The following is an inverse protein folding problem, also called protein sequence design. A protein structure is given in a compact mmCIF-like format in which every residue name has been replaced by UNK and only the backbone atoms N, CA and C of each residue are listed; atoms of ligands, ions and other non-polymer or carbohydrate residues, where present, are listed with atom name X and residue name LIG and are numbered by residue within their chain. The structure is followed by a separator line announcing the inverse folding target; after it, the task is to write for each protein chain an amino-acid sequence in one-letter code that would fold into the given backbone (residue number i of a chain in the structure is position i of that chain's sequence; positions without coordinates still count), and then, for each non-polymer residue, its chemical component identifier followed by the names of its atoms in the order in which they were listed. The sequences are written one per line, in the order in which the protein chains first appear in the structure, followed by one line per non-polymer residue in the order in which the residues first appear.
data_IF_182927608928
#
_entry.id   IF_182927608928
#
_cell.length_a   1.000
_cell.length_b   1.000
_cell.length_c   1.000
_cell.angle_alpha   90.00
_cell.angle_beta   90.00
_cell.angle_gamma   90.00
#
_symmetry.space_group_name_H-M   'P 1'
#
loop_
_entity.id
_entity.type
_entity.pdbx_description
1 polymer ?
#
# COMPACT_ATOMS: atom_id res chain seq x y z
N UNK A 1 26.87 10.78 22.20
CA UNK A 1 26.43 10.35 20.70
C UNK A 1 24.60 9.98 20.91
N UNK A 2 24.22 11.06 19.82
CA UNK A 2 22.97 11.14 20.06
C UNK A 2 22.34 9.75 19.17
N UNK A 3 21.67 8.78 19.46
CA UNK A 3 21.07 7.24 19.35
C UNK A 3 20.20 7.57 17.79
N UNK A 4 20.99 7.15 16.72
CA UNK A 4 20.03 7.37 15.24
C UNK A 4 19.28 6.34 14.98
N UNK A 5 17.43 6.48 15.56
CA UNK A 5 16.77 5.84 15.46
C UNK A 5 16.15 5.59 13.93
N UNK A 6 16.59 4.88 13.08
CA UNK A 6 16.21 4.85 11.75
C UNK A 6 14.30 4.81 11.03
N UNK A 7 13.82 3.97 12.19
CA UNK A 7 12.38 3.46 11.91
C UNK A 7 11.39 5.02 12.25
N UNK A 8 12.18 5.60 13.04
CA UNK A 8 11.56 7.25 13.20
C UNK A 8 11.67 8.24 11.93
N UNK A 9 12.65 7.86 11.17
CA UNK A 9 12.78 8.99 9.99
C UNK A 9 12.26 8.67 9.21
N UNK A 10 10.98 10.32 9.18
CA UNK A 10 10.04 9.83 7.97
C UNK A 10 10.62 9.21 6.22
N UNK A 11 12.46 10.11 5.66
CA UNK A 11 12.69 9.44 5.03
C UNK A 11 12.96 7.71 4.36
N UNK A 12 13.21 7.18 5.82
CA UNK A 12 13.21 6.14 5.51
C UNK A 12 11.83 5.20 4.82
N UNK A 13 10.91 5.48 5.14
CA UNK A 13 9.30 5.25 4.90
C UNK A 13 9.10 5.98 3.13
N UNK A 14 9.44 7.09 2.73
CA UNK A 14 9.55 7.55 1.59
C UNK A 14 10.14 6.17 0.94
N UNK A 15 11.80 6.49 1.24
CA UNK A 15 12.81 4.93 0.70
C UNK A 15 12.14 3.91 0.61
N UNK A 16 11.25 3.17 1.49
CA UNK A 16 11.06 1.97 1.37
C UNK A 16 9.63 1.98 0.30
N UNK A 17 8.89 2.77 0.18
CA UNK A 17 7.81 3.17 -0.57
C UNK A 17 8.19 3.44 -1.85
N UNK A 18 9.34 3.89 -1.93
CA UNK A 18 10.16 4.25 -3.75
C UNK A 18 10.53 2.52 -3.93
N UNK A 19 11.09 2.02 -3.40
CA UNK A 19 12.04 0.25 -3.50
C UNK A 19 10.73 -0.65 -3.61
N UNK A 20 9.54 -0.46 -2.79
CA UNK A 20 8.23 -1.25 -3.60
C UNK A 20 7.59 -0.77 -4.67
N UNK A 21 7.20 0.51 -5.05
CA UNK A 21 6.97 0.90 -5.87
C UNK A 21 8.05 0.84 -7.13
N UNK A 22 9.10 0.27 -7.17
CA UNK A 22 10.13 -0.30 -8.24
C UNK A 22 10.34 -1.36 -8.25
N UNK A 23 9.66 -2.73 -7.25
CA UNK A 23 9.71 -3.67 -7.06
C UNK A 23 8.54 -4.19 -8.09
N UNK A 24 7.09 -3.59 -7.53
CA UNK A 24 6.02 -3.55 -8.39
C UNK A 24 6.15 -3.52 -9.85
N UNK A 25 6.69 -2.35 -10.77
CA UNK A 25 6.99 -2.24 -11.90
C UNK A 25 7.24 -3.55 -12.56
N UNK A 26 8.54 -3.94 -11.66
CA UNK A 26 9.61 -5.23 -12.31
C UNK A 26 8.46 -6.37 -12.36
N UNK A 27 8.11 -6.47 -11.28
CA UNK A 27 6.69 -7.91 -11.11
C UNK A 27 5.54 -7.55 -10.37
N UNK A 28 4.05 -7.03 -11.67
CA UNK A 28 3.38 -6.44 -11.40
C UNK A 28 2.31 -7.94 -10.40
N UNK A 29 1.71 -7.15 -9.04
CA UNK A 29 0.86 -7.91 -8.73
C UNK A 29 -0.39 -7.15 -7.45
N UNK A 30 -0.09 -5.93 -7.79
CA UNK A 30 -0.69 -4.99 -7.01
C UNK A 30 -0.51 -4.96 -5.43
N UNK A 31 -0.15 -6.05 -4.99
CA UNK A 31 0.58 -6.55 -3.56
C UNK A 31 1.42 -5.23 -3.12
N UNK A 32 2.75 -5.04 -4.13
CA UNK A 32 3.67 -4.04 -3.34
C UNK A 32 3.21 -2.91 -3.72
N UNK A 33 2.47 -2.48 -4.65
CA UNK A 33 1.80 -1.06 -4.41
C UNK A 33 1.07 -0.70 -3.36
N UNK A 34 0.29 -1.58 -2.94
CA UNK A 34 -0.39 -1.07 -1.60
C UNK A 34 0.69 -1.17 -0.34
N UNK A 35 1.67 -1.87 -0.06
CA UNK A 35 2.44 -1.92 0.89
C UNK A 35 3.34 -0.68 0.06
N UNK A 36 3.95 0.19 -1.06
CA UNK A 36 4.18 0.91 -1.14
C UNK A 36 3.53 2.58 -0.58
N UNK A 37 2.22 2.55 -1.36
CA UNK A 37 1.07 3.36 -0.83
C UNK A 37 0.77 3.85 0.97
N UNK A 38 1.34 2.43 1.69
CA UNK A 38 0.96 2.58 3.17
C UNK A 38 2.30 3.39 3.78
N UNK A 39 3.84 2.72 2.94
CA UNK A 39 4.87 3.02 3.68
C UNK A 39 4.64 4.52 3.11
N UNK A 40 4.32 5.42 1.84
CA UNK A 40 4.20 6.77 1.44
C UNK A 40 3.37 7.39 2.79
N UNK A 41 2.03 7.14 3.61
CA UNK A 41 1.23 7.30 4.35
C UNK A 41 2.13 7.05 5.67
N UNK A 42 2.84 6.23 5.75
CA UNK A 42 3.89 6.45 7.06
C UNK A 42 4.84 7.60 7.46
N UNK A 43 5.44 7.78 6.05
CA UNK A 43 6.60 8.66 6.25
C UNK A 43 6.09 10.10 5.97
N UNK A 44 4.42 10.78 5.49
CA UNK A 44 4.03 11.43 5.56
C UNK A 44 3.58 12.00 7.23
N UNK A 45 3.09 10.71 7.67
CA UNK A 45 2.44 10.84 9.52
C UNK A 45 3.72 10.96 9.77
N UNK A 46 4.93 10.27 9.84
CA UNK A 46 6.20 11.21 10.07
C UNK A 46 6.81 12.43 10.12
N UNK A 47 6.90 12.64 8.72
CA UNK A 47 7.30 14.14 8.81
C UNK A 47 6.26 15.37 8.88
N UNK A 48 4.86 15.09 8.89
CA UNK A 48 3.86 15.86 9.43
C UNK A 48 3.86 15.70 11.27
N UNK A 49 4.58 15.52 11.36
CA UNK A 49 5.09 15.37 13.28
C UNK A 49 3.27 15.03 14.62
N UNK A 50 2.62 15.14 13.69
CA UNK A 50 1.65 14.42 14.10
C UNK A 50 1.60 13.72 15.45
N UNK A 51 0.57 13.57 16.61
CA UNK A 51 0.47 13.07 17.56
C UNK A 51 0.37 11.85 17.53
N UNK A 52 0.03 10.84 16.59
CA UNK A 52 0.01 9.43 16.44
C UNK A 52 1.34 8.78 16.28
N UNK A 53 2.34 10.16 15.80
CA UNK A 53 3.89 9.65 15.49
C UNK A 53 4.54 9.75 16.67
N UNK A 54 4.73 10.62 17.93
CA UNK A 54 5.07 9.99 18.73
C UNK A 54 4.91 8.53 19.52
N UNK A 55 3.53 8.18 19.34
CA UNK A 55 3.74 6.91 20.12
C UNK A 55 4.23 6.17 19.62
N UNK A 56 3.82 6.07 17.96
CA UNK A 56 4.77 5.27 16.93
C UNK A 56 5.74 4.66 17.31
N UNK A 57 6.64 6.33 17.40
CA UNK A 57 8.06 6.79 17.60
C UNK A 57 8.67 6.02 18.43
N UNK A 58 8.24 5.50 19.72
CA UNK A 58 8.56 5.34 21.09
C UNK A 58 8.42 3.82 21.07
N UNK A 59 7.39 2.54 19.78
CA UNK A 59 7.46 0.96 20.21
C UNK A 59 7.35 0.74 18.82
N UNK A 60 8.51 0.15 18.20
CA UNK A 60 8.56 -0.36 17.16
C UNK A 60 7.69 -1.51 16.66
N UNK A 61 7.12 -2.57 17.20
CA UNK A 61 6.13 -2.77 17.00
C UNK A 61 5.07 -2.59 16.99
N UNK A 62 4.40 -1.58 17.78
CA UNK A 62 3.19 -0.55 17.41
C UNK A 62 3.39 -0.25 15.53
N UNK A 63 4.89 0.25 15.63
CA UNK A 63 4.76 0.59 14.22
C UNK A 63 4.22 0.16 13.33
N UNK A 64 4.94 -0.98 13.06
CA UNK A 64 4.91 -2.61 12.25
C UNK A 64 3.57 -3.27 12.50
N UNK A 65 2.75 -3.13 13.67
CA UNK A 65 1.48 -3.40 13.39
C UNK A 65 0.51 -2.55 12.77
N UNK A 66 0.46 -1.20 13.39
CA UNK A 66 0.05 0.17 12.01
C UNK A 66 0.38 -0.18 10.81
N UNK A 67 1.83 0.16 10.28
CA UNK A 67 2.07 -0.08 9.09
C UNK A 67 1.45 -1.59 8.07
N UNK A 68 1.01 -2.19 9.01
CA UNK A 68 0.98 -3.75 8.44
C UNK A 68 -0.69 -3.80 8.10
N UNK A 69 -1.51 -3.04 9.19
CA UNK A 69 -3.10 -2.69 9.04
C UNK A 69 -3.17 -2.01 7.76
N UNK A 70 -2.27 -1.02 7.53
CA UNK A 70 -2.87 0.38 6.44
C UNK A 70 -2.09 -0.24 5.58
N UNK A 71 -1.19 -1.30 4.99
CA UNK A 71 -1.34 -2.10 3.92
C UNK A 71 -1.85 -2.68 3.58
N UNK A 72 -2.48 -3.72 4.63
CA UNK A 72 -3.64 -4.97 4.20
C UNK A 72 -5.01 -3.78 3.90
N UNK A 73 -5.14 -3.20 4.80
CA UNK A 73 -6.48 -2.21 3.95
C UNK A 73 -6.26 -1.36 2.81
N UNK A 74 -4.91 -0.74 1.86
CA UNK A 74 -4.91 -0.21 1.17
C UNK A 74 -4.50 -1.33 0.25
N UNK A 75 -4.32 -2.53 0.23
CA UNK A 75 -4.39 -3.34 -0.92
C UNK A 75 -5.61 -3.84 -1.22
N UNK A 76 -6.40 -3.85 -0.08
CA UNK A 76 -7.81 -4.44 0.12
C UNK A 76 -8.54 -3.50 -0.94
N UNK A 77 -8.46 -1.95 -0.83
CA UNK A 77 -9.01 -0.92 -1.44
C UNK A 77 -8.47 -1.14 -2.97
N UNK A 78 -6.88 -1.38 -3.35
CA UNK A 78 -7.06 -1.35 -4.78
C UNK A 78 -7.18 -2.87 -5.04
N UNK A 79 -7.60 -3.71 -4.36
CA UNK A 79 -7.92 -4.96 -5.76
C UNK A 79 -9.23 -4.90 -5.49
N UNK A 80 -9.97 -3.96 -4.65
CA UNK A 80 -11.56 -3.84 -4.92
C UNK A 80 -11.49 -2.49 -6.68
N UNK A 81 -11.05 -1.57 -6.20
CA UNK A 81 -11.39 -1.04 -7.20
C UNK A 81 -10.99 -1.00 -9.04
N UNK A 82 -9.53 -1.94 -8.88
CA UNK A 82 -8.62 -2.45 -10.40
C UNK A 82 -9.15 -3.58 -10.20
N UNK A 83 -9.12 -4.40 -9.42
CA UNK A 83 -9.74 -6.22 -9.84
C UNK A 83 -11.08 -6.71 -10.05
N UNK A 84 -11.98 -5.99 -10.28
CA UNK A 84 -13.63 -5.86 -10.60
C UNK A 84 -13.07 -5.75 -12.04
N UNK A 85 -13.12 -6.41 -13.19
CA UNK A 85 -13.14 -6.71 -14.86
C UNK A 85 -14.14 -8.16 -14.36
N UNK A 86 -15.20 -7.48 -13.76
CA UNK A 86 -16.47 -8.83 -14.20
C UNK A 86 -16.52 -8.78 -15.89
N UNK A 87 -15.95 -9.61 -16.33
CA UNK A 87 -15.71 -9.94 -17.90
C UNK A 87 -17.93 -9.66 -18.31
N UNK A 88 -17.63 -9.06 -18.94
CA UNK A 88 -18.83 -8.41 -20.58
C UNK A 88 -18.70 -9.99 -20.74
N UNK A 89 -19.55 -10.62 -20.27
CA UNK A 89 -19.88 -12.15 -20.71
C UNK A 89 -20.99 -11.12 -21.55
N UNK A 90 -20.70 -11.02 -22.90
CA UNK A 90 -21.82 -10.46 -23.88
C UNK A 90 -22.29 -11.59 -24.65
N UNK A 91 -23.42 -11.41 -23.86
CA UNK A 91 -24.92 -11.97 -24.13
C UNK A 91 -24.98 -11.65 -25.23
N UNK A 92 -24.61 -12.79 -26.26
CA UNK A 92 -25.09 -12.93 -27.69
C UNK A 92 -26.42 -13.16 -27.28
N UNK A 93 -27.67 -12.44 -27.53
CA UNK A 93 -29.11 -13.09 -27.90
C UNK A 93 -28.73 -13.26 -29.52
N UNK A 94 -28.35 -12.88 -30.00
CA UNK A 94 -28.25 -13.83 -31.51
C UNK A 94 -27.94 -15.01 -31.66
N UNK A 95 -29.07 -15.90 -31.39
CA UNK A 95 -28.97 -17.47 -31.67
C UNK A 95 -28.49 -17.40 -32.90
N UNK A 96 -27.57 -18.46 -33.38
CA UNK A 96 -27.21 -18.78 -34.78
C UNK A 96 -28.32 -19.80 -35.45
N UNK A 97 -28.99 -19.84 -34.74
CA UNK A 97 -30.11 -21.36 -35.33
C UNK A 97 -31.61 -20.10 -35.96
N UNK A 98 -31.77 -18.91 -36.04
CA UNK A 98 -32.85 -18.36 -36.32
C UNK A 98 -32.19 -18.64 -37.99
N UNK A 99 -32.91 -18.98 -39.00
CA UNK A 99 -32.15 -19.23 -40.21
C UNK A 99 -32.97 -18.10 -40.92
#
# INVERSE_FOLDING_TARGET
MEQYILWNQYWIWFALALVLGVLEVLIPGYILLGFALAAAAMGLLFAAGIGPADMMAGSLPITLAIYGAVSLITWLALRQIFGRRDGQVKLWDKDINEN
#
